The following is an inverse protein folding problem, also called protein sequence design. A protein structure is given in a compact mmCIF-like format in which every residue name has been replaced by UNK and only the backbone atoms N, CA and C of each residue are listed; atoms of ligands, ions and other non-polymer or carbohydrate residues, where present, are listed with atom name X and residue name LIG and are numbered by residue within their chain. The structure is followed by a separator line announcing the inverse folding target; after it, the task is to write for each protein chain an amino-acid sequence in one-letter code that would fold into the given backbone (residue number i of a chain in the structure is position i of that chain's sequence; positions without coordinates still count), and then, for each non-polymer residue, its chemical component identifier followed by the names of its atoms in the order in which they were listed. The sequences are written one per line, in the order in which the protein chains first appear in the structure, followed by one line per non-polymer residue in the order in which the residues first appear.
data_IF_195113223825
#
_entry.id   IF_195113223825
#
_cell.length_a   1.000
_cell.length_b   1.000
_cell.length_c   1.000
_cell.angle_alpha   90.00
_cell.angle_beta   90.00
_cell.angle_gamma   90.00
#
_symmetry.space_group_name_H-M   'P 1'
#
loop_
_entity.id
_entity.type
_entity.pdbx_description
1 polymer ?
#
# COMPACT_ATOMS: atom_id res chain seq x y z
N UNK A 1 34.82 52.79 -38.88
CA UNK A 1 33.82 52.79 -37.99
C UNK A 1 32.34 52.69 -39.09
N UNK A 2 31.75 51.61 -39.14
CA UNK A 2 31.06 50.48 -38.19
C UNK A 2 30.54 49.06 -38.47
N UNK A 3 31.15 48.56 -37.47
CA UNK A 3 30.93 47.25 -37.82
C UNK A 3 29.49 46.64 -37.55
N UNK A 4 29.04 45.78 -38.74
CA UNK A 4 27.52 45.93 -38.61
C UNK A 4 27.38 44.66 -37.99
N UNK A 5 26.22 44.70 -37.26
CA UNK A 5 25.89 43.89 -36.03
C UNK A 5 25.23 42.71 -36.78
N UNK A 6 25.29 41.87 -37.51
CA UNK A 6 25.11 40.31 -38.12
C UNK A 6 24.67 39.40 -36.42
N UNK A 7 23.23 39.94 -36.05
CA UNK A 7 22.85 38.73 -35.37
C UNK A 7 22.85 37.20 -36.00
N UNK A 8 23.50 36.95 -34.53
CA UNK A 8 23.14 35.27 -34.86
C UNK A 8 21.83 34.50 -35.60
N UNK A 9 21.73 34.14 -37.24
CA UNK A 9 20.55 33.88 -37.13
C UNK A 9 20.66 32.60 -37.23
N UNK A 10 19.79 32.14 -35.76
CA UNK A 10 19.82 30.47 -36.13
C UNK A 10 18.70 30.22 -37.13
N UNK A 11 18.79 29.13 -37.92
CA UNK A 11 17.77 29.29 -38.97
C UNK A 11 16.27 29.07 -38.40
N UNK A 12 15.33 29.46 -39.16
CA UNK A 12 14.02 29.19 -39.10
C UNK A 12 13.51 27.84 -38.67
N UNK A 13 14.31 26.90 -39.32
CA UNK A 13 14.04 25.47 -39.34
C UNK A 13 14.54 24.70 -38.38
N UNK A 14 15.65 25.50 -37.64
CA UNK A 14 16.25 24.98 -36.40
C UNK A 14 15.66 25.33 -35.10
N UNK A 15 14.82 26.67 -35.59
CA UNK A 15 14.06 27.16 -34.25
C UNK A 15 12.90 25.70 -34.21
N UNK A 16 11.94 25.59 -35.68
CA UNK A 16 11.25 24.60 -35.38
C UNK A 16 11.35 23.52 -35.04
N UNK A 17 12.48 22.77 -35.30
CA UNK A 17 13.23 21.21 -35.02
C UNK A 17 13.10 21.86 -33.17
N UNK A 18 13.65 22.96 -32.71
CA UNK A 18 13.67 22.60 -31.03
C UNK A 18 12.34 22.84 -30.42
N UNK A 19 11.32 23.73 -31.40
CA UNK A 19 9.66 23.71 -30.63
C UNK A 19 9.46 22.29 -30.90
N UNK A 20 9.52 21.69 -32.17
CA UNK A 20 8.70 20.39 -31.83
C UNK A 20 9.31 19.18 -30.85
N UNK A 21 10.51 19.09 -30.92
CA UNK A 21 11.47 17.93 -29.90
C UNK A 21 11.01 18.41 -28.34
N UNK A 22 10.97 19.70 -28.05
CA UNK A 22 10.18 20.34 -27.01
C UNK A 22 8.60 20.34 -26.43
N UNK A 23 7.85 20.51 -27.85
CA UNK A 23 6.34 20.11 -27.49
C UNK A 23 6.16 18.44 -27.48
N UNK A 24 7.23 17.74 -27.68
CA UNK A 24 7.06 16.26 -27.18
C UNK A 24 7.84 15.67 -26.72
N UNK A 25 8.51 16.28 -26.16
CA UNK A 25 8.83 16.24 -24.71
C UNK A 25 8.00 16.51 -23.39
N UNK A 26 7.10 17.65 -23.59
CA UNK A 26 6.20 18.41 -22.60
C UNK A 26 4.95 17.46 -22.78
N UNK A 27 4.58 16.68 -24.31
CA UNK A 27 3.39 15.37 -23.94
C UNK A 27 4.34 14.13 -23.48
N UNK A 28 5.11 14.10 -23.39
CA UNK A 28 5.97 12.68 -22.91
C UNK A 28 6.04 12.95 -21.27
N UNK A 29 6.53 13.91 -20.73
CA UNK A 29 5.94 14.33 -19.63
C UNK A 29 4.70 14.60 -18.79
N UNK A 30 3.49 15.40 -19.60
CA UNK A 30 2.55 15.07 -19.23
C UNK A 30 1.65 14.00 -19.60
N UNK A 31 2.08 12.76 -20.02
CA UNK A 31 1.32 11.32 -19.87
C UNK A 31 2.66 10.97 -18.83
N UNK A 32 3.65 11.15 -18.40
CA UNK A 32 4.30 9.87 -17.23
C UNK A 32 3.49 10.93 -15.97
N UNK A 33 3.69 12.03 -15.84
CA UNK A 33 2.61 13.08 -14.65
C UNK A 33 1.32 12.87 -14.58
N UNK A 34 0.54 12.44 -15.18
CA UNK A 34 -0.75 11.50 -15.72
C UNK A 34 -0.95 10.10 -15.23
N UNK A 35 -0.07 9.64 -15.11
CA UNK A 35 0.31 8.35 -14.93
C UNK A 35 0.91 8.10 -13.57
N UNK A 36 1.55 9.29 -12.86
CA UNK A 36 1.80 8.93 -11.59
C UNK A 36 0.80 9.41 -10.33
N UNK A 37 0.21 10.56 -10.89
CA UNK A 37 -1.31 10.61 -10.16
C UNK A 37 -2.12 9.58 -10.26
N UNK A 38 -2.74 8.83 -11.22
CA UNK A 38 -3.20 7.43 -11.35
C UNK A 38 -2.96 6.71 -10.33
N UNK A 39 -1.69 6.60 -10.10
CA UNK A 39 -1.02 5.28 -9.56
C UNK A 39 -0.73 5.90 -7.98
N UNK A 40 -0.63 7.38 -7.76
CA UNK A 40 -1.03 7.69 -6.60
C UNK A 40 -2.36 7.64 -5.81
N UNK A 41 -3.24 8.01 -6.76
CA UNK A 41 -4.74 7.99 -6.41
C UNK A 41 -4.72 6.35 -6.16
N UNK A 42 -4.20 5.19 -6.53
CA UNK A 42 -4.92 3.85 -6.55
C UNK A 42 -4.02 3.79 -5.23
N UNK A 43 -2.69 4.15 -4.83
CA UNK A 43 -2.62 3.92 -3.96
C UNK A 43 -3.18 4.72 -2.30
N UNK A 44 -3.29 5.73 -2.84
CA UNK A 44 -4.22 6.78 -1.78
C UNK A 44 -5.75 6.53 -1.73
N UNK A 45 -6.55 5.52 -2.52
CA UNK A 45 -7.61 5.13 -2.06
C UNK A 45 -8.10 3.63 -1.32
N UNK A 46 -6.93 3.44 -0.40
CA UNK A 46 -6.50 2.98 0.47
C UNK A 46 -6.76 4.22 2.22
N UNK A 47 -8.23 4.50 2.39
CA UNK A 47 -8.35 5.28 3.29
C UNK A 47 -7.54 4.44 4.88
N UNK A 48 -6.22 5.44 5.22
CA UNK A 48 -5.41 4.50 6.87
C UNK A 48 -6.85 4.25 7.50
N UNK A 49 -7.64 5.49 8.26
CA UNK A 49 -8.36 4.68 9.03
C UNK A 49 -9.54 3.61 8.84
N UNK A 50 -9.75 3.33 7.54
CA UNK A 50 -10.40 1.83 7.19
C UNK A 50 -9.85 0.93 7.45
N UNK A 51 -8.30 0.98 6.90
CA UNK A 51 -7.08 -0.06 7.73
C UNK A 51 -7.10 -0.71 8.63
N UNK A 52 -6.83 0.55 9.27
CA UNK A 52 -6.47 0.71 10.90
C UNK A 52 -8.04 -0.20 11.76
N UNK A 53 -9.29 0.27 10.96
CA UNK A 53 -10.56 0.03 11.56
C UNK A 53 -10.70 -1.63 11.42
N UNK A 54 -10.44 -1.76 10.28
CA UNK A 54 -10.46 -3.25 9.53
C UNK A 54 -9.48 -3.97 10.37
N UNK A 55 -8.50 -3.68 10.72
CA UNK A 55 -7.48 -4.70 11.82
C UNK A 55 -8.03 -4.83 12.98
N UNK A 56 -8.48 -3.59 13.82
CA UNK A 56 -9.28 -3.70 15.20
C UNK A 56 -10.05 -4.50 15.06
N UNK A 57 -11.27 -4.29 13.89
CA UNK A 57 -12.37 -5.46 13.98
C UNK A 57 -11.72 -6.76 13.76
N UNK A 58 -10.71 -7.42 13.25
CA UNK A 58 -10.34 -8.47 12.92
C UNK A 58 -9.92 -9.20 14.37
N UNK A 59 -9.11 -8.14 15.01
CA UNK A 59 -8.68 -8.66 16.48
C UNK A 59 -9.54 -8.52 17.26
N UNK A 60 -10.31 -8.03 17.26
CA UNK A 60 -11.35 -7.99 17.98
C UNK A 60 -12.65 -9.61 17.76
N UNK A 61 -12.98 -10.02 16.61
CA UNK A 61 -12.87 -11.47 16.13
C UNK A 61 -12.11 -12.38 16.61
N UNK A 62 -10.80 -12.37 17.06
CA UNK A 62 -9.88 -13.13 17.01
C UNK A 62 -10.20 -13.27 18.58
N UNK A 63 -10.12 -12.32 19.36
CA UNK A 63 -10.06 -12.14 21.15
C UNK A 63 -11.59 -12.83 21.10
N UNK A 64 -12.88 -12.35 20.47
CA UNK A 64 -14.21 -13.12 21.17
C UNK A 64 -13.91 -14.53 20.52
N UNK A 65 -13.98 -15.04 19.59
CA UNK A 65 -13.44 -16.48 19.09
C UNK A 65 -12.44 -17.28 20.20
N UNK A 66 -11.03 -16.92 20.47
CA UNK A 66 -10.71 -17.32 21.26
C UNK A 66 -11.14 -17.36 22.94
N UNK A 67 -11.73 -16.52 23.24
CA UNK A 67 -12.49 -16.45 24.88
C UNK A 67 -13.54 -17.83 24.54
N UNK A 68 -14.15 -17.48 23.64
CA UNK A 68 -15.31 -18.51 23.54
C UNK A 68 -14.81 -20.14 23.23
N UNK A 69 -13.87 -20.37 22.65
CA UNK A 69 -12.85 -21.38 22.70
C UNK A 69 -12.21 -21.70 23.81
N UNK A 70 -11.33 -21.15 24.21
CA UNK A 70 -11.18 -21.13 25.91
C UNK A 70 -12.32 -21.70 27.09
N UNK A 71 -13.82 -20.75 26.90
CA UNK A 71 -14.19 -21.51 27.84
C UNK A 71 -15.06 -22.86 27.58
N UNK A 72 -15.15 -23.17 26.18
CA UNK A 72 -15.31 -25.03 25.52
C UNK A 72 -14.30 -25.67 26.10
N UNK A 73 -12.54 -25.33 25.74
CA UNK A 73 -11.86 -26.11 26.23
C UNK A 73 -12.05 -26.04 28.09
N UNK A 74 -12.03 -25.44 28.75
CA UNK A 74 -12.01 -25.26 30.33
C UNK A 74 -12.86 -26.16 30.43
N UNK A 75 -14.66 -26.35 29.62
CA UNK A 75 -15.69 -27.19 30.24
C UNK A 75 -15.63 -28.61 29.93
N UNK A 76 -14.75 -28.57 28.37
CA UNK A 76 -14.86 -30.05 28.78
C UNK A 76 -13.08 -30.36 29.53
N UNK A 77 -12.04 -29.84 29.98
CA UNK A 77 -10.99 -29.89 31.44
C UNK A 77 -11.95 -30.52 32.69
N UNK A 78 -13.11 -29.08 32.64
CA UNK A 78 -13.41 -30.01 34.25
C UNK A 78 -14.04 -31.15 34.04
N UNK A 79 -14.57 -31.39 33.16
CA UNK A 79 -15.51 -32.87 32.88
C UNK A 79 -14.54 -34.05 32.83
N UNK A 80 -13.59 -33.40 32.38
CA UNK A 80 -12.27 -34.92 32.12
C UNK A 80 -11.50 -34.75 33.23
N UNK A 81 -11.71 -33.84 34.30
CA UNK A 81 -10.58 -33.71 35.43
C UNK A 81 -9.51 -33.53 34.79
N UNK A 82 -9.28 -32.81 34.01
CA UNK A 82 -7.59 -32.72 33.39
C UNK A 82 -7.19 -31.19 33.28
N UNK A 83 -6.23 -31.03 33.56
CA UNK A 83 -5.50 -29.50 33.29
C UNK A 83 -5.92 -29.38 31.64
N UNK A 84 -6.35 -28.18 31.33
CA UNK A 84 -6.17 -27.21 30.45
C UNK A 84 -5.16 -27.64 29.29
N UNK A 85 -3.96 -27.28 30.05
CA UNK A 85 -2.51 -27.61 29.29
C UNK A 85 -2.44 -29.11 28.50
N UNK A 86 -3.07 -29.95 29.17
CA UNK A 86 -3.17 -31.13 29.13
C UNK A 86 -3.94 -31.78 27.86
N UNK A 87 -5.14 -30.76 28.06
CA UNK A 87 -6.40 -30.67 26.97
C UNK A 87 -5.70 -30.26 25.44
N UNK A 88 -5.32 -28.65 25.74
CA UNK A 88 -4.91 -28.08 24.65
C UNK A 88 -3.53 -28.84 24.15
N UNK A 89 -2.94 -29.74 24.79
CA UNK A 89 -1.94 -30.46 23.88
C UNK A 89 -2.56 -31.93 23.43
N UNK A 90 -3.14 -32.33 23.71
CA UNK A 90 -4.20 -33.05 22.84
C UNK A 90 -4.75 -32.80 21.72
N UNK A 91 -5.10 -31.29 21.74
CA UNK A 91 -6.08 -30.20 20.38
C UNK A 91 -4.88 -30.39 19.47
N UNK A 92 -3.78 -30.51 19.92
CA UNK A 92 -2.43 -29.97 19.26
C UNK A 92 -2.81 -28.15 18.81
N UNK A 93 -3.05 -27.70 19.83
CA UNK A 93 -3.18 -26.31 19.97
C UNK A 93 -1.92 -26.17 20.56
N UNK A 94 -0.57 -26.00 20.01
CA UNK A 94 0.90 -25.23 20.54
C UNK A 94 0.37 -23.69 21.06
N UNK A 95 0.65 -23.43 21.94
CA UNK A 95 0.42 -22.46 22.42
C UNK A 95 1.31 -21.28 21.94
N UNK A 96 0.40 -20.32 21.06
CA UNK A 96 1.75 -19.32 20.53
C UNK A 96 3.15 -18.99 21.02
N UNK A 97 3.57 -19.69 20.53
CA UNK A 97 5.42 -19.25 20.37
C UNK A 97 5.86 -17.98 20.70
N UNK A 98 6.66 -17.38 21.95
CA UNK A 98 6.58 -15.98 21.54
C UNK A 98 8.22 -16.13 19.77
#
# INVERSE_FOLDING_TARGET
MYRARSQSATSPKAIQERINTKSKELEELQAESANLILELEHQTQLDPEEIVKAHILGLKKYNELKDVALGLITMIADQRQLRMADILKEMNIEGDEK
#
